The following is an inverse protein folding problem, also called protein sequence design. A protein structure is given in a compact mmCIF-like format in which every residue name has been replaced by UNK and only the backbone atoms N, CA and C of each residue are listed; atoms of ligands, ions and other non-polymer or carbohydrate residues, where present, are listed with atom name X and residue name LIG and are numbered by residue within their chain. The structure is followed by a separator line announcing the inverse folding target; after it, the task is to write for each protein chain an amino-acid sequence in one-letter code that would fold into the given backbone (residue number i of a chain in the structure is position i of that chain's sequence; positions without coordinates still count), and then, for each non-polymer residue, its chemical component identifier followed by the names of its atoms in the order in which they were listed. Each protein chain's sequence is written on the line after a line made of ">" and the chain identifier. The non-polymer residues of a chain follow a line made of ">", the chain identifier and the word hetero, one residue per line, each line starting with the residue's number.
data_IF_938620861599
#
_entry.id   IF_938620861599
#
_cell.length_a   1.000
_cell.length_b   1.000
_cell.length_c   1.000
_cell.angle_alpha   90.00
_cell.angle_beta   90.00
_cell.angle_gamma   90.00
#
_symmetry.space_group_name_H-M   'P 1'
#
loop_
_entity.id
_entity.type
_entity.pdbx_description
1 polymer ?
#
# COMPACT_ATOMS: atom_id res chain seq x y z
N UNK A 1 28.52 33.65 86.58
CA UNK A 1 30.26 33.42 86.09
C UNK A 1 30.34 32.24 85.34
N UNK A 2 30.30 31.46 84.68
CA UNK A 2 31.06 30.73 84.02
C UNK A 2 30.95 30.28 82.06
N UNK A 3 31.80 30.84 81.70
CA UNK A 3 32.02 30.99 80.38
C UNK A 3 32.79 29.55 79.96
N UNK A 4 31.75 29.17 78.73
CA UNK A 4 32.46 27.38 77.88
C UNK A 4 31.88 27.87 75.94
N UNK A 5 32.40 28.51 75.59
CA UNK A 5 33.59 27.97 74.78
C UNK A 5 32.33 27.29 73.27
N UNK A 6 31.66 28.05 72.12
CA UNK A 6 31.55 27.71 71.16
C UNK A 6 32.47 26.47 70.37
N UNK A 7 32.11 25.49 70.29
CA UNK A 7 32.61 24.45 69.24
C UNK A 7 31.95 24.31 68.01
N UNK A 8 32.44 24.91 66.99
CA UNK A 8 31.67 24.65 65.30
C UNK A 8 31.94 23.57 64.88
N UNK A 9 31.53 22.70 64.68
CA UNK A 9 31.13 21.64 64.07
C UNK A 9 31.58 21.20 63.06
N UNK A 10 32.34 21.29 61.73
CA UNK A 10 32.47 21.22 60.02
C UNK A 10 31.96 19.86 59.42
N UNK A 11 30.69 20.06 59.45
CA UNK A 11 30.33 18.61 59.20
C UNK A 11 30.94 18.59 57.59
N UNK A 12 31.99 18.06 56.85
CA UNK A 12 32.21 17.86 56.03
C UNK A 12 31.92 16.68 55.05
N UNK A 13 30.38 16.89 54.49
CA UNK A 13 29.78 16.02 53.71
C UNK A 13 30.39 15.77 52.82
N UNK A 14 30.69 14.70 52.52
CA UNK A 14 31.55 13.74 51.25
C UNK A 14 30.18 13.82 50.37
N UNK A 15 30.25 14.40 49.62
CA UNK A 15 29.01 13.85 48.26
C UNK A 15 29.81 13.07 47.34
N UNK A 16 29.30 11.89 47.34
CA UNK A 16 29.93 11.11 46.39
C UNK A 16 28.66 11.10 45.45
N UNK A 17 28.98 12.21 44.48
CA UNK A 17 28.46 11.58 43.40
C UNK A 17 28.70 10.59 42.32
N UNK A 18 27.81 9.80 42.73
CA UNK A 18 27.24 9.10 41.76
C UNK A 18 26.91 9.09 40.69
N UNK A 19 27.75 9.34 39.90
CA UNK A 19 27.07 9.75 38.45
C UNK A 19 27.01 8.44 37.60
N UNK A 20 25.92 8.21 38.07
CA UNK A 20 24.91 6.68 37.01
C UNK A 20 25.02 7.42 35.59
N UNK A 21 26.06 7.32 34.96
CA UNK A 21 26.32 6.75 33.46
C UNK A 21 25.41 5.81 33.25
N UNK A 22 24.02 6.19 33.30
CA UNK A 22 23.03 5.08 32.50
C UNK A 22 23.30 5.11 31.83
N UNK A 23 23.78 4.67 30.31
CA UNK A 23 23.86 4.73 29.57
C UNK A 23 22.47 3.59 29.32
N UNK A 24 21.57 3.81 29.12
CA UNK A 24 20.15 3.02 28.75
C UNK A 24 20.16 2.64 27.26
N UNK A 25 20.73 1.58 26.65
CA UNK A 25 20.96 1.47 25.37
C UNK A 25 19.54 2.39 25.02
N UNK A 26 19.14 3.46 24.05
CA UNK A 26 18.61 3.99 23.55
C UNK A 26 17.83 2.91 22.41
N UNK A 27 16.85 2.09 22.97
CA UNK A 27 16.03 0.85 22.15
C UNK A 27 15.85 2.11 20.63
N UNK A 28 16.23 1.91 19.95
CA UNK A 28 16.15 2.30 18.29
C UNK A 28 15.24 2.35 17.99
N UNK A 29 13.49 2.74 17.99
CA UNK A 29 12.42 2.62 17.73
C UNK A 29 12.45 2.97 15.97
N UNK A 30 12.44 1.44 15.18
CA UNK A 30 12.47 1.81 13.81
C UNK A 30 11.07 2.07 13.35
N UNK A 31 11.41 3.23 12.75
CA UNK A 31 9.85 3.83 11.74
C UNK A 31 9.53 2.96 9.80
N UNK A 32 8.49 2.87 9.98
CA UNK A 32 7.52 1.56 8.94
C UNK A 32 6.51 2.66 7.96
N UNK A 33 6.44 2.76 7.30
CA UNK A 33 5.57 3.69 6.27
C UNK A 33 4.88 2.76 5.31
N UNK A 34 3.25 1.99 5.52
CA UNK A 34 3.02 1.80 4.35
C UNK A 34 1.58 2.51 4.13
N UNK A 35 1.38 2.43 2.59
CA UNK A 35 -0.31 2.50 2.09
C UNK A 35 -1.33 1.74 2.63
N UNK A 36 -2.74 2.09 3.15
CA UNK A 36 -3.54 1.47 3.10
C UNK A 36 -3.86 0.29 2.18
N UNK A 37 -4.26 -0.88 2.42
CA UNK A 37 -4.72 -2.10 1.78
C UNK A 37 -3.32 -2.55 1.08
N UNK A 38 -2.07 -2.36 1.13
CA UNK A 38 -0.60 -3.11 0.65
C UNK A 38 -0.49 -3.87 1.78
N UNK A 39 1.03 -4.44 1.75
CA UNK A 39 1.85 -5.00 2.38
C UNK A 39 2.47 -4.25 3.27
N UNK A 40 2.80 -4.40 4.40
CA UNK A 40 3.92 -3.97 5.49
C UNK A 40 5.10 -4.85 6.09
N UNK A 41 5.82 -4.54 5.96
CA UNK A 41 6.95 -5.93 6.56
C UNK A 41 7.87 -4.74 7.92
N UNK A 42 7.19 -5.27 8.92
CA UNK A 42 8.03 -4.57 10.17
C UNK A 42 9.17 -5.14 10.37
N UNK A 43 10.70 -4.59 10.16
CA UNK A 43 11.72 -4.96 10.15
C UNK A 43 11.86 -5.52 11.64
N UNK A 44 12.86 -6.63 11.73
CA UNK A 44 12.79 -6.99 12.93
C UNK A 44 14.34 -8.68 12.63
N UNK A 45 15.26 -8.28 12.93
CA UNK A 45 16.40 -9.12 13.07
C UNK A 45 16.58 -9.54 14.75
N UNK A 46 16.87 -11.04 15.01
CA UNK A 46 17.09 -11.12 16.61
C UNK A 46 19.08 -11.17 16.49
N UNK A 47 19.53 -11.23 15.51
CA UNK A 47 21.35 -11.41 15.41
C UNK A 47 21.46 -13.15 15.21
N UNK A 48 22.03 -13.12 14.50
CA UNK A 48 22.65 -14.87 15.00
C UNK A 48 24.01 -14.68 15.89
N UNK A 49 24.18 -14.69 16.99
CA UNK A 49 24.80 -14.80 17.96
C UNK A 49 24.30 -16.21 18.63
N UNK A 50 25.01 -16.86 18.24
CA UNK A 50 24.95 -18.42 19.16
C UNK A 50 24.45 -19.56 18.43
N UNK A 51 25.33 -20.77 17.89
CA UNK A 51 24.86 -21.39 16.92
C UNK A 51 23.47 -21.83 16.71
N UNK A 52 23.38 -22.23 14.97
CA UNK A 52 22.28 -22.81 14.51
C UNK A 52 21.91 -23.90 15.29
N UNK A 53 20.32 -23.39 16.26
CA UNK A 53 19.54 -24.47 16.55
C UNK A 53 19.36 -24.94 15.08
N UNK A 54 18.83 -25.85 15.19
CA UNK A 54 17.71 -26.50 14.36
C UNK A 54 16.30 -26.42 14.46
N UNK A 55 16.14 -25.80 15.63
CA UNK A 55 14.70 -25.41 16.24
C UNK A 55 14.40 -23.77 15.62
N UNK A 56 13.38 -23.76 14.95
CA UNK A 56 13.25 -22.06 14.56
C UNK A 56 12.63 -21.34 15.38
N UNK A 57 13.42 -20.15 16.14
CA UNK A 57 13.04 -19.75 17.33
C UNK A 57 11.13 -19.08 17.98
N UNK A 58 11.19 -19.36 18.79
CA UNK A 58 10.01 -18.65 19.40
C UNK A 58 9.74 -17.41 19.50
N UNK A 59 9.06 -16.82 18.82
CA UNK A 59 8.84 -15.24 18.39
C UNK A 59 7.50 -14.55 18.99
N UNK A 60 7.03 -13.47 19.53
CA UNK A 60 5.87 -12.51 19.88
C UNK A 60 6.26 -11.41 19.30
N UNK A 61 5.07 -11.02 18.34
CA UNK A 61 4.50 -9.53 18.16
C UNK A 61 3.28 -9.17 18.80
N UNK A 62 3.73 -7.83 19.33
CA UNK A 62 2.94 -7.37 20.41
C UNK A 62 2.19 -5.83 19.78
N UNK A 63 1.11 -5.26 19.67
CA UNK A 63 1.33 -3.64 20.12
C UNK A 63 1.58 -3.67 21.77
N UNK A 64 1.38 -2.30 22.38
CA UNK A 64 0.86 -1.81 23.63
C UNK A 64 0.03 -1.97 24.35
N UNK A 65 -0.86 -2.94 24.03
CA UNK A 65 -1.97 -3.55 24.74
C UNK A 65 -2.49 -4.89 24.42
N UNK A 66 -1.92 -5.35 23.38
CA UNK A 66 -2.65 -6.91 22.46
C UNK A 66 -1.87 -7.50 21.99
N UNK A 67 -1.46 -8.57 22.24
CA UNK A 67 -0.75 -9.59 21.31
C UNK A 67 -1.52 -9.01 19.55
N UNK A 68 -0.68 -9.38 18.67
CA UNK A 68 -0.27 -9.32 17.13
C UNK A 68 -0.61 -10.68 16.64
N UNK A 69 0.52 -11.49 16.60
CA UNK A 69 1.21 -12.46 16.20
C UNK A 69 2.24 -13.46 17.46
N UNK A 70 2.02 -14.40 17.31
CA UNK A 70 2.93 -15.57 18.01
C UNK A 70 3.64 -17.30 16.86
N UNK A 71 4.72 -17.11 17.18
CA UNK A 71 4.74 -18.16 16.18
C UNK A 71 5.67 -19.05 17.18
N UNK A 72 5.49 -20.63 16.86
CA UNK A 72 6.39 -21.38 17.79
C UNK A 72 6.78 -22.62 16.87
N UNK A 73 7.72 -22.88 16.36
CA UNK A 73 7.48 -23.81 14.99
C UNK A 73 6.92 -23.48 13.68
N UNK A 74 6.20 -24.66 13.43
CA UNK A 74 4.93 -24.58 12.85
C UNK A 74 4.16 -23.81 12.99
N UNK A 75 3.84 -24.19 14.29
CA UNK A 75 2.21 -23.46 15.09
C UNK A 75 2.36 -21.77 15.11
N UNK A 76 1.55 -20.85 14.82
CA UNK A 76 1.00 -19.43 14.69
C UNK A 76 -0.18 -19.41 15.30
N UNK A 77 -0.14 -18.89 15.84
CA UNK A 77 -1.26 -17.83 16.46
C UNK A 77 -0.94 -16.26 15.85
N UNK A 78 -2.74 -15.60 15.41
CA UNK A 78 -2.69 -14.83 15.34
C UNK A 78 -4.19 -13.88 15.73
N UNK A 79 -3.79 -12.58 16.33
CA UNK A 79 -5.06 -12.05 17.32
C UNK A 79 -6.34 -11.61 16.12
N UNK A 80 -7.46 -11.85 16.52
CA UNK A 80 -8.54 -11.69 15.67
C UNK A 80 -8.45 -10.57 14.29
N UNK A 81 -8.00 -9.32 14.82
CA UNK A 81 -8.07 -8.15 14.47
C UNK A 81 -7.05 -8.54 13.16
N UNK A 82 -5.85 -8.97 12.96
CA UNK A 82 -4.47 -9.49 12.56
C UNK A 82 -4.65 -10.89 11.66
N UNK A 83 -5.89 -11.44 11.66
CA UNK A 83 -6.22 -12.79 11.27
C UNK A 83 -6.39 -13.20 9.38
N UNK A 84 -5.83 -13.99 9.24
CA UNK A 84 -5.32 -13.95 7.71
C UNK A 84 -3.96 -12.68 7.27
N UNK A 85 -3.89 -11.62 7.80
CA UNK A 85 -2.82 -10.89 7.95
C UNK A 85 -1.65 -10.46 8.22
N UNK A 86 -1.48 -11.33 9.27
CA UNK A 86 -0.10 -11.30 9.83
C UNK A 86 0.92 -12.58 9.76
N UNK A 87 2.19 -12.78 9.44
CA UNK A 87 2.40 -13.67 9.58
C UNK A 87 4.30 -13.31 9.63
N UNK A 88 4.86 -14.15 10.21
CA UNK A 88 6.59 -13.97 10.22
C UNK A 88 6.91 -15.64 9.43
N UNK A 89 7.74 -15.41 8.36
CA UNK A 89 7.73 -16.50 7.47
C UNK A 89 8.77 -17.68 8.34
N UNK A 90 8.47 -18.86 8.32
CA UNK A 90 9.16 -19.71 9.16
C UNK A 90 10.59 -19.96 8.84
N UNK A 91 10.50 -19.74 7.15
CA UNK A 91 11.87 -20.26 6.69
C UNK A 91 12.78 -18.64 6.24
N UNK A 92 12.29 -17.72 6.97
CA UNK A 92 13.26 -16.85 6.90
C UNK A 92 13.21 -16.81 8.50
N UNK A 93 12.54 -17.22 9.23
CA UNK A 93 12.52 -17.05 10.75
C UNK A 93 13.68 -17.94 11.37
N UNK A 94 14.29 -18.87 10.64
CA UNK A 94 15.16 -20.33 10.99
C UNK A 94 16.37 -19.31 10.89
N UNK A 95 16.36 -18.43 9.63
CA UNK A 95 17.61 -17.57 9.50
C UNK A 95 18.21 -16.47 10.09
N UNK A 96 17.19 -15.99 11.01
CA UNK A 96 17.52 -14.93 12.37
C UNK A 96 16.26 -13.85 11.70
N UNK A 97 15.63 -13.67 10.76
CA UNK A 97 14.21 -12.68 10.54
C UNK A 97 13.51 -12.71 10.96
N UNK A 98 13.19 -12.49 12.42
CA UNK A 98 11.75 -12.36 12.92
C UNK A 98 11.15 -10.92 12.45
N UNK A 99 11.23 -10.28 10.88
CA UNK A 99 9.87 -9.15 10.36
C UNK A 99 8.62 -9.87 10.47
N UNK A 100 7.80 -9.15 10.52
CA UNK A 100 6.04 -9.08 10.75
C UNK A 100 5.31 -8.65 9.47
N UNK A 101 4.96 -9.64 8.49
CA UNK A 101 4.36 -9.49 7.63
C UNK A 101 2.97 -9.09 7.92
N UNK A 102 3.06 -8.37 7.73
CA UNK A 102 1.32 -7.31 7.68
C UNK A 102 0.66 -6.93 6.32
N UNK A 103 -0.20 -8.23 5.85
CA UNK A 103 -0.97 -7.84 4.67
C UNK A 103 -2.56 -6.86 4.86
N UNK A 104 -2.68 -6.31 3.63
CA UNK A 104 -4.18 -5.53 3.86
C UNK A 104 -3.71 -3.97 4.84
N UNK A 105 -2.93 -3.34 4.80
CA UNK A 105 -2.69 -2.66 5.69
C UNK A 105 -4.07 -1.81 5.69
N UNK A 106 -4.65 -1.12 7.50
CA UNK A 106 -5.75 -0.74 7.47
C UNK A 106 -5.40 0.53 8.64
N UNK A 107 -6.20 1.65 8.84
CA UNK A 107 -5.39 3.03 9.60
C UNK A 107 -5.25 2.52 10.84
N UNK A 108 -6.51 1.63 11.68
CA UNK A 108 -6.05 1.18 12.57
C UNK A 108 -5.01 0.44 12.86
N UNK A 109 -4.21 -0.18 12.41
CA UNK A 109 -2.57 -0.60 12.17
C UNK A 109 -1.60 0.40 12.94
N UNK A 110 -2.11 1.40 12.69
CA UNK A 110 -1.06 2.00 12.46
C UNK A 110 -0.61 2.53 14.10
N UNK A 111 0.82 2.55 14.61
CA UNK A 111 1.38 2.62 15.77
C UNK A 111 2.39 2.12 16.31
N UNK A 112 2.94 1.52 17.28
CA UNK A 112 4.34 0.87 17.72
C UNK A 112 3.97 -0.72 18.40
N UNK A 113 4.82 -1.50 17.00
CA UNK A 113 4.44 -2.95 17.69
C UNK A 113 6.33 -3.28 18.15
N UNK A 114 6.30 -4.66 18.84
CA UNK A 114 7.45 -4.68 20.07
C UNK A 114 7.46 -6.13 19.05
N UNK A 115 8.79 -6.62 19.28
CA UNK A 115 9.18 -8.12 18.67
C UNK A 115 9.56 -8.60 19.86
N UNK A 116 9.70 -9.47 20.47
CA UNK A 116 10.19 -10.12 22.01
C UNK A 116 10.44 -12.01 21.14
N UNK A 117 12.02 -12.30 21.76
CA UNK A 117 12.05 -13.79 21.65
C UNK A 117 11.52 -14.24 23.13
N UNK A 118 10.54 -15.32 22.78
CA UNK A 118 10.94 -15.82 23.97
C UNK A 118 11.24 -17.49 24.38
N UNK A 119 12.30 -17.71 25.14
CA UNK A 119 13.34 -19.06 25.31
C UNK A 119 13.16 -19.51 27.11
N UNK A 120 13.20 -20.38 27.15
CA UNK A 120 12.85 -20.97 28.39
C UNK A 120 12.54 -22.31 28.20
N UNK A 121 12.17 -23.28 29.30
CA UNK A 121 10.94 -24.57 29.31
C UNK A 121 9.77 -24.41 29.82
N UNK A 122 9.15 -25.20 29.29
CA UNK A 122 7.30 -25.03 30.33
C UNK A 122 7.54 -24.75 31.47
N UNK A 123 7.14 -23.81 32.21
CA UNK A 123 6.82 -23.27 33.16
C UNK A 123 7.92 -22.10 33.74
N UNK A 124 9.32 -21.77 33.00
CA UNK A 124 9.73 -20.74 32.92
C UNK A 124 10.22 -20.24 31.78
N UNK A 125 9.44 -19.36 30.98
CA UNK A 125 9.40 -18.62 29.72
C UNK A 125 9.94 -17.27 30.06
N UNK A 126 11.11 -16.79 29.39
CA UNK A 126 11.52 -15.73 29.48
C UNK A 126 11.39 -14.77 28.49
N UNK A 127 10.58 -13.58 28.52
CA UNK A 127 11.04 -12.64 27.17
C UNK A 127 11.77 -11.92 26.62
N UNK A 128 12.59 -11.80 25.67
CA UNK A 128 13.99 -10.74 25.29
C UNK A 128 13.76 -9.68 24.41
N UNK A 129 13.54 -8.63 24.81
CA UNK A 129 12.89 -7.45 23.76
C UNK A 129 13.71 -7.49 22.33
N UNK A 130 13.44 -7.85 21.54
CA UNK A 130 14.36 -6.98 20.77
C UNK A 130 14.44 -5.85 19.72
N UNK A 131 13.23 -5.47 18.88
CA UNK A 131 13.00 -4.15 18.39
C UNK A 131 11.06 -3.79 18.60
N UNK A 132 11.56 -2.65 18.17
CA UNK A 132 10.20 -1.60 18.30
C UNK A 132 9.93 -0.90 17.27
N UNK A 133 9.02 -1.22 16.40
CA UNK A 133 8.89 -0.61 15.08
C UNK A 133 7.35 0.33 15.11
N UNK A 134 7.75 1.30 14.83
CA UNK A 134 6.53 2.45 14.35
C UNK A 134 6.32 2.08 12.89
N UNK A 135 4.90 1.71 12.87
CA UNK A 135 4.23 1.63 11.27
C UNK A 135 3.71 3.18 11.57
N UNK A 136 3.52 4.08 10.37
CA UNK A 136 2.62 5.14 10.10
C UNK A 136 2.04 4.55 8.58
N UNK A 137 0.55 4.65 8.59
CA UNK A 137 -0.51 4.63 7.59
C UNK A 137 -0.86 5.57 7.06
N UNK A 138 -0.60 5.41 5.65
CA UNK A 138 -0.86 6.88 4.53
C UNK A 138 -2.23 6.09 3.67
N UNK A 139 -3.05 7.59 3.50
CA UNK A 139 -4.11 7.21 1.90
C UNK A 139 -3.16 7.06 0.84
N UNK A 140 -3.88 6.89 -0.28
CA UNK A 140 -3.25 7.15 -1.49
C UNK A 140 -3.60 8.19 -2.12
N UNK A 141 -2.83 8.98 -2.70
CA UNK A 141 -3.06 10.57 -3.19
C UNK A 141 -2.45 10.59 -4.72
N UNK A 142 -3.35 10.79 -5.91
CA UNK A 142 -2.75 11.14 -6.98
C UNK A 142 -3.54 12.12 -7.90
N UNK A 143 -2.63 13.11 -8.64
CA UNK A 143 -3.43 13.99 -9.74
C UNK A 143 -3.28 13.12 -10.74
N UNK A 144 -4.70 12.82 -12.06
CA UNK A 144 -4.82 12.55 -13.49
C UNK A 144 -5.07 14.08 -13.97
N UNK A 145 -4.34 13.73 -15.71
CA UNK A 145 -5.05 14.45 -16.38
C UNK A 145 -5.67 13.72 -17.44
N UNK A 146 -6.87 13.90 -18.11
CA UNK A 146 -7.76 12.93 -18.87
C UNK A 146 -8.35 14.07 -20.05
N UNK A 147 -8.26 13.11 -21.65
CA UNK A 147 -8.62 13.99 -22.77
C UNK A 147 -10.39 14.10 -22.57
N UNK A 148 -10.97 14.92 -22.91
CA UNK A 148 -11.79 15.02 -23.55
C UNK A 148 -12.44 13.54 -23.75
N UNK A 149 -13.98 12.91 -23.55
CA UNK A 149 -14.25 11.76 -24.73
C UNK A 149 -13.44 9.93 -24.29
N UNK A 150 -12.05 9.90 -23.50
CA UNK A 150 -11.87 9.17 -22.85
C UNK A 150 -12.46 8.78 -21.53
N UNK A 151 -12.09 7.43 -21.05
CA UNK A 151 -11.87 6.96 -20.00
C UNK A 151 -11.28 7.06 -18.77
N UNK A 152 -11.83 7.52 -17.01
CA UNK A 152 -11.37 7.64 -16.20
C UNK A 152 -11.33 6.52 -15.80
N UNK A 153 -10.45 6.05 -15.02
CA UNK A 153 -10.45 4.44 -14.60
C UNK A 153 -9.83 5.66 -12.81
N UNK A 154 -10.63 4.50 -12.02
CA UNK A 154 -10.09 4.49 -10.81
C UNK A 154 -10.04 3.64 -9.87
N UNK A 155 -8.62 3.14 -9.21
CA UNK A 155 -8.51 2.09 -8.38
C UNK A 155 -9.46 2.01 -6.80
N UNK A 156 -10.40 0.79 -6.87
CA UNK A 156 -10.86 0.55 -5.96
C UNK A 156 -10.04 0.26 -4.73
N UNK A 157 -9.18 -0.20 -4.75
CA UNK A 157 -8.73 -1.01 -2.92
C UNK A 157 -9.60 -1.88 -2.40
N UNK A 158 -10.24 -2.85 -3.33
CA UNK A 158 -11.97 -3.44 -3.09
C UNK A 158 -11.44 -4.41 -1.71
N UNK A 159 -10.46 -4.80 -0.96
CA UNK A 159 -10.03 -5.44 0.25
C UNK A 159 -11.20 -4.62 1.09
N UNK A 160 -10.84 -2.73 1.01
CA UNK A 160 -11.74 -2.23 2.48
C UNK A 160 -12.31 -0.74 1.83
N UNK A 161 -12.73 -0.98 0.40
CA UNK A 161 -13.46 0.21 -0.18
C UNK A 161 -14.97 0.11 0.01
N UNK A 162 -15.81 1.41 0.90
CA UNK A 162 -17.37 0.92 1.15
C UNK A 162 -18.05 1.99 -0.18
N UNK A 163 -17.33 3.16 -0.79
CA UNK A 163 -18.40 4.12 -1.42
C UNK A 163 -17.27 5.03 -1.91
N UNK A 164 -17.62 5.25 -3.05
CA UNK A 164 -16.97 6.03 -3.77
C UNK A 164 -17.63 7.44 -4.15
N UNK A 165 -17.14 8.78 -3.37
CA UNK A 165 -17.38 10.17 -3.56
C UNK A 165 -17.00 10.90 -4.62
N UNK A 166 -17.55 11.41 -5.39
CA UNK A 166 -17.24 12.93 -5.92
C UNK A 166 -17.74 14.31 -5.68
N UNK A 167 -16.62 15.32 -6.33
CA UNK A 167 -16.85 16.86 -5.78
C UNK A 167 -16.04 17.22 -7.01
N UNK A 168 -17.19 18.11 -7.79
CA UNK A 168 -17.10 18.71 -8.94
C UNK A 168 -16.14 19.96 -8.76
N UNK A 169 -14.92 20.39 -9.63
CA UNK A 169 -14.38 21.78 -9.61
C UNK A 169 -14.87 22.80 -9.88
N UNK A 170 -16.30 22.86 -9.97
CA UNK A 170 -17.03 23.74 -9.53
C UNK A 170 -18.56 23.89 -8.82
N UNK A 171 -18.12 23.28 -7.70
CA UNK A 171 -19.18 22.98 -6.80
C UNK A 171 -18.76 22.24 -5.25
N UNK A 172 -18.88 22.79 -4.06
CA UNK A 172 -18.82 22.32 -3.11
C UNK A 172 -19.46 20.88 -2.88
N UNK A 173 -20.31 20.73 -3.21
CA UNK A 173 -21.37 19.31 -2.78
C UNK A 173 -20.91 17.97 -2.73
N UNK A 174 -20.25 17.13 -2.12
CA UNK A 174 -20.11 15.71 -2.47
C UNK A 174 -21.62 14.43 -2.98
N UNK A 175 -21.28 13.99 -4.42
CA UNK A 175 -22.23 13.22 -4.82
C UNK A 175 -21.75 11.81 -4.42
N UNK A 176 -22.32 10.65 -3.97
CA UNK A 176 -22.05 9.04 -4.30
C UNK A 176 -21.95 8.81 -5.89
N UNK A 177 -21.24 7.96 -6.41
CA UNK A 177 -21.03 7.79 -7.34
C UNK A 177 -20.72 6.33 -7.68
N UNK A 178 -20.59 5.40 -5.84
CA UNK A 178 -20.64 3.79 -5.96
C UNK A 178 -20.39 3.62 -4.73
N UNK A 179 -21.25 2.20 -4.70
CA UNK A 179 -21.25 1.81 -3.41
C UNK A 179 -20.78 0.51 -3.43
N UNK A 180 -20.62 -0.28 -2.38
CA UNK A 180 -20.61 -1.84 -2.87
C UNK A 180 -21.38 -2.43 -2.63
N UNK A 181 -21.99 -3.41 -3.55
CA UNK A 181 -23.02 -3.94 -3.30
C UNK A 181 -24.30 -3.60 -3.76
N UNK A 182 -24.52 -1.79 -4.12
CA UNK A 182 -25.28 -1.49 -4.86
C UNK A 182 -25.01 -1.48 -6.43
N UNK A 183 -26.26 -1.98 -7.06
CA UNK A 183 -26.30 -1.24 -8.56
C UNK A 183 -26.16 -0.20 -9.48
N UNK A 184 -24.81 0.04 -8.83
CA UNK A 184 -24.37 1.85 -8.97
C UNK A 184 -24.72 2.01 -10.50
N UNK A 185 -24.51 3.12 -11.02
CA UNK A 185 -24.42 3.22 -12.39
C UNK A 185 -23.29 3.75 -13.18
N UNK A 186 -21.73 2.97 -12.30
CA UNK A 186 -20.80 3.22 -12.97
C UNK A 186 -20.63 1.74 -13.17
N UNK A 187 -19.37 0.85 -14.09
CA UNK A 187 -19.26 0.03 -14.61
C UNK A 187 -18.02 -0.03 -13.70
N UNK A 188 -18.08 -1.51 -12.50
CA UNK A 188 -17.10 -2.06 -11.66
C UNK A 188 -16.50 -2.85 -12.69
N UNK A 189 -15.16 -3.30 -13.10
CA UNK A 189 -14.05 -4.07 -13.99
C UNK A 189 -13.16 -4.24 -13.21
N UNK A 190 -12.45 -5.59 -13.06
CA UNK A 190 -11.16 -5.75 -12.22
C UNK A 190 -10.93 -5.22 -11.02
N UNK A 191 -11.69 -4.32 -10.21
CA UNK A 191 -11.07 -3.55 -8.84
C UNK A 191 -10.86 -2.29 -9.31
N UNK A 192 -11.39 -1.77 -10.17
CA UNK A 192 -11.61 -0.77 -10.80
C UNK A 192 -12.87 -0.45 -10.63
N UNK A 193 -13.14 1.27 -10.85
CA UNK A 193 -14.18 2.21 -11.46
C UNK A 193 -14.16 2.96 -12.80
N UNK A 194 -14.61 2.29 -13.35
CA UNK A 194 -14.79 2.91 -14.74
C UNK A 194 -15.83 3.99 -15.33
N UNK A 195 -15.49 5.34 -15.27
CA UNK A 195 -16.12 6.72 -15.89
C UNK A 195 -15.88 6.72 -16.98
N UNK A 196 -16.51 6.53 -18.00
CA UNK A 196 -16.34 6.31 -19.52
C UNK A 196 -16.79 8.10 -19.86
N UNK A 197 -16.36 7.95 -21.34
CA UNK A 197 -16.74 9.78 -22.05
C UNK A 197 -16.64 10.89 -21.03
N UNK A 198 -15.26 10.82 -20.53
CA UNK A 198 -15.45 11.81 -19.74
C UNK A 198 -15.42 13.21 -19.85
N UNK A 199 -16.23 14.09 -19.46
CA UNK A 199 -16.30 15.61 -19.85
C UNK A 199 -16.02 16.68 -18.62
N UNK A 200 -16.01 18.05 -19.24
CA UNK A 200 -16.19 18.84 -18.27
C UNK A 200 -16.30 18.84 -16.52
N UNK A 201 -17.34 18.27 -16.41
CA UNK A 201 -18.21 18.34 -15.11
C UNK A 201 -17.88 17.14 -14.68
N UNK A 202 -17.32 16.05 -15.23
CA UNK A 202 -16.28 14.96 -13.84
C UNK A 202 -14.68 15.50 -13.58
N UNK A 203 -14.70 16.93 -13.97
CA UNK A 203 -13.02 17.41 -13.39
C UNK A 203 -14.11 17.79 -11.53
N UNK A 204 -12.50 17.61 -11.40
CA UNK A 204 -12.98 17.34 -9.59
C UNK A 204 -12.20 16.62 -8.57
N UNK A 205 -12.80 16.59 -7.63
CA UNK A 205 -11.90 15.39 -6.71
C UNK A 205 -12.79 13.90 -6.53
N UNK A 206 -11.88 12.71 -6.96
CA UNK A 206 -12.61 11.54 -6.03
C UNK A 206 -12.19 11.26 -4.77
N UNK A 207 -12.77 10.46 -3.97
CA UNK A 207 -11.91 9.92 -3.01
C UNK A 207 -12.80 8.28 -2.72
N UNK A 208 -11.91 7.69 -2.37
CA UNK A 208 -12.65 6.16 -2.40
C UNK A 208 -12.45 6.40 -0.54
N UNK A 209 -13.57 5.81 0.24
CA UNK A 209 -13.73 5.46 1.78
C UNK A 209 -13.89 4.13 1.99
N UNK A 210 -14.04 3.85 2.96
CA UNK A 210 -13.79 2.38 3.76
C UNK A 210 -15.39 2.73 4.74
N UNK A 211 -15.38 1.55 5.16
CA UNK A 211 -16.80 1.24 5.88
C UNK A 211 -16.91 1.85 7.53
N UNK A 212 -15.81 2.75 7.86
CA UNK A 212 -15.40 3.93 8.90
C UNK A 212 -15.48 4.86 8.61
N UNK A 213 -15.71 5.49 7.06
CA UNK A 213 -15.71 6.50 6.86
C UNK A 213 -14.14 7.41 6.37
N UNK A 214 -13.47 6.31 6.61
CA UNK A 214 -12.08 6.71 6.65
C UNK A 214 -11.67 6.90 4.95
N UNK A 215 -10.49 8.17 4.19
CA UNK A 215 -10.57 8.07 3.10
C UNK A 215 -9.53 7.32 2.65
N UNK A 216 -9.56 6.53 1.93
CA UNK A 216 -8.56 5.41 1.56
C UNK A 216 -7.72 5.99 0.41
N UNK A 217 -8.07 6.60 -0.28
CA UNK A 217 -7.89 7.26 -1.80
C UNK A 217 -8.14 8.36 -1.93
N UNK A 218 -7.28 9.54 -2.74
CA UNK A 218 -7.51 10.62 -2.98
C UNK A 218 -7.24 11.15 -4.64
N UNK A 219 -8.20 11.36 -5.52
CA UNK A 219 -7.81 11.38 -6.86
C UNK A 219 -8.26 12.91 -7.54
N UNK A 220 -7.21 13.72 -7.67
CA UNK A 220 -7.48 15.02 -8.62
C UNK A 220 -7.62 15.09 -10.05
N UNK A 221 -8.79 15.33 -10.25
CA UNK A 221 -8.72 14.73 -11.88
C UNK A 221 -8.70 16.30 -12.24
N UNK A 222 -7.82 16.25 -13.80
CA UNK A 222 -8.14 17.36 -14.59
C UNK A 222 -8.84 17.07 -15.83
N UNK A 223 -9.90 17.70 -16.43
CA UNK A 223 -9.84 17.50 -18.17
C UNK A 223 -9.45 18.05 -19.16
N UNK A 224 -8.72 17.86 -19.87
CA UNK A 224 -8.34 18.54 -21.09
C UNK A 224 -9.06 18.71 -22.39
N UNK A 225 -9.40 19.54 -23.03
CA UNK A 225 -9.48 19.52 -24.28
C UNK A 225 -8.87 19.01 -25.50
N UNK A 226 -9.16 18.25 -26.53
CA UNK A 226 -8.65 17.53 -27.32
C UNK A 226 -7.47 18.45 -27.99
N UNK A 227 -6.41 18.08 -28.75
CA UNK A 227 -5.72 19.25 -29.47
C UNK A 227 -6.77 19.46 -30.80
N UNK A 228 -7.22 20.85 -30.89
CA UNK A 228 -7.48 20.54 -32.48
C UNK A 228 -6.71 20.34 -34.02
N UNK A 229 -7.24 19.59 -33.97
CA UNK A 229 -6.47 19.15 -35.72
C UNK A 229 -5.77 20.40 -36.50
N UNK A 230 -4.41 20.70 -36.43
CA UNK A 230 -3.83 21.53 -37.15
C UNK A 230 -4.20 21.09 -38.34
N UNK A 231 -3.93 22.37 -39.41
CA UNK A 231 -4.18 22.11 -41.08
C UNK A 231 -3.16 20.73 -41.15
N UNK A 232 -2.57 20.84 -41.17
CA UNK A 232 -1.62 19.61 -41.45
C UNK A 232 -1.88 18.23 -41.57
N UNK A 233 -2.27 17.80 -39.70
CA UNK A 233 -3.06 16.63 -39.89
C UNK A 233 -4.39 16.42 -40.38
N UNK A 234 -4.99 17.28 -40.82
CA UNK A 234 -6.31 17.14 -41.84
C UNK A 234 -5.58 16.64 -42.90
N UNK A 235 -4.60 17.12 -43.82
CA UNK A 235 -4.03 16.94 -44.97
C UNK A 235 -4.07 15.66 -44.59
N UNK A 236 -2.84 14.88 -44.03
CA UNK A 236 -2.32 13.79 -43.82
C UNK A 236 -3.54 12.62 -43.60
N UNK A 237 -4.66 12.77 -42.80
CA UNK A 237 -5.65 11.97 -42.63
C UNK A 237 -6.81 12.25 -43.78
N UNK A 238 -6.16 12.92 -44.78
CA UNK A 238 -7.09 13.24 -46.35
C UNK A 238 -6.73 12.39 -46.90
N UNK A 239 -4.80 12.27 -47.06
CA UNK A 239 -4.22 11.56 -48.45
C UNK A 239 -4.78 10.33 -47.61
N UNK A 240 -4.19 9.72 -46.31
CA UNK A 240 -4.12 8.58 -45.90
C UNK A 240 -5.95 7.84 -46.05
N UNK A 241 -7.16 8.69 -46.26
CA UNK A 241 -8.70 8.41 -46.46
C UNK A 241 -8.66 8.29 -47.92
N UNK A 242 -7.91 9.25 -48.45
CA UNK A 242 -7.71 9.34 -50.50
C UNK A 242 -7.25 8.06 -50.34
N UNK A 243 -5.75 7.60 -49.77
CA UNK A 243 -5.44 6.50 -50.62
C UNK A 243 -5.93 5.05 -50.54
N UNK A 244 -7.21 4.85 -49.35
CA UNK A 244 -7.91 4.01 -49.42
C UNK A 244 -9.44 3.77 -50.25
N UNK A 245 -9.59 4.92 -51.46
CA UNK A 245 -11.02 5.38 -52.31
C UNK A 245 -9.64 5.18 -53.66
N UNK A 246 -9.00 4.10 -53.49
CA UNK A 246 -8.19 4.35 -55.16
C UNK A 246 -8.93 2.81 -56.08
N UNK A 247 -10.00 3.07 -56.59
CA UNK A 247 -10.50 2.23 -57.40
C UNK A 247 -9.45 0.99 -57.78
N UNK A 248 -9.55 -0.29 -57.49
CA UNK A 248 -9.88 -1.60 -58.25
C UNK A 248 -10.74 -2.04 -58.63
N UNK A 249 -10.60 -1.72 -60.13
CA UNK A 249 -10.66 -2.74 -60.99
C UNK A 249 -9.98 -3.82 -61.53
N UNK A 250 -10.89 -4.96 -60.97
CA UNK A 250 -10.20 -5.89 -61.70
C UNK A 250 -9.70 -6.12 -63.55
N UNK A 251 -8.99 -6.13 -63.71
CA UNK A 251 -8.27 -6.36 -65.33
C UNK A 251 -8.29 -7.79 -64.83
N UNK A 252 -9.15 -8.85 -65.78
CA UNK A 252 -8.99 -9.80 -66.47
C UNK A 252 -7.76 -10.52 -67.20
N UNK A 253 -6.81 -11.09 -67.01
CA UNK A 253 -6.06 -11.73 -67.57
C UNK A 253 -5.92 -12.29 -68.84
N UNK A 254 -5.34 -11.47 -70.02
CA UNK A 254 -5.72 -11.75 -71.17
C UNK A 254 -4.66 -13.39 -71.78
N UNK A 255 -5.46 -14.42 -71.27
CA UNK A 255 -4.63 -15.54 -71.34
C UNK A 255 -5.90 -16.62 -72.04
N UNK A 256 -6.78 -16.09 -72.61
CA UNK A 256 -7.93 -17.07 -73.26
C UNK A 256 -7.95 -16.59 -75.57
N UNK A 257 -6.76 -16.79 -75.84
CA UNK A 257 -7.11 -16.29 -77.14
C UNK A 257 -6.09 -18.03 -77.46
N UNK A 258 -7.35 -18.83 -78.38
CA UNK A 258 -7.09 -19.72 -79.38
C UNK A 258 -6.64 -20.91 -78.85
N UNK A 259 -7.64 -21.72 -78.42
CA UNK A 259 -7.80 -22.92 -78.06
C UNK A 259 -8.98 -23.63 -79.66
N UNK A 260 -8.20 -23.38 -80.54
CA UNK A 260 -8.35 -24.39 -81.62
C UNK A 260 -9.47 -24.89 -82.21
N UNK A 261 -10.18 -24.05 -83.12
CA UNK A 261 -10.58 -24.46 -84.47
C UNK A 261 -9.81 -25.82 -84.94
N UNK A 262 -10.32 -27.09 -84.75
CA UNK A 262 -9.09 -28.34 -84.91
C UNK A 262 -9.84 -29.37 -84.09
N UNK A 263 -11.02 -29.60 -84.72
CA UNK A 263 -11.98 -30.77 -83.80
C UNK A 263 -13.15 -30.78 -84.85
N UNK A 264 -12.88 -30.82 -86.21
CA UNK A 264 -13.90 -31.27 -87.27
C UNK A 264 -13.24 -32.23 -88.17
N UNK A 265 -13.33 -33.54 -87.12
CA UNK A 265 -13.36 -34.89 -87.99
C UNK A 265 -14.75 -35.76 -87.21
#
# INVERSE_FOLDING_TARGET
>A
METRTKRAWMFVYGFLELVCVGSSPLSSVVFTRSEVCQEAVLPCEWGSHSEVSSETPYIQWQTLRNMVFERMGPAKFQAEAYQNRADVPEAVLAKGNCSLHLSDIRFSDAGIYECYLVVGKTGSKQRIFIQSVQLSVLDHKSTRVVEMGKDLTLDLYKSQAETVVFQSSNGDEWRELWRRGDRSRVEERDGKLVIGNVGASDEGIYRVIDGEGLTISTVKVSVQEPPRPTRTNLVEKRVSFESSVGMNSPSLPLGFLLIMFLYLL
#
